data_IF_713108141144
#
_entry.id   IF_713108141144
#
_cell.length_a   1.000
_cell.length_b   1.000
_cell.length_c   1.000
_cell.angle_alpha   90.00
_cell.angle_beta   90.00
_cell.angle_gamma   90.00
#
_symmetry.space_group_name_H-M   'P 1'
#
loop_
_entity.id
_entity.type
_entity.pdbx_description
1 polymer ?
#
# COMPACT_ATOMS: atom_id res chain seq x y z
N UNK A 1 -12.05 9.00 -0.36
CA UNK A 1 -12.56 7.84 -1.20
C UNK A 1 -11.31 7.02 -1.85
N UNK A 2 -10.39 7.70 -2.51
CA UNK A 2 -9.37 7.32 -3.05
C UNK A 2 -9.24 7.83 -4.76
N UNK A 3 -10.10 8.66 -5.25
CA UNK A 3 -10.38 8.95 -6.35
C UNK A 3 -9.77 10.31 -6.86
N UNK A 4 -9.06 10.67 -7.70
CA UNK A 4 -8.20 12.03 -8.21
C UNK A 4 -9.27 12.69 -9.01
N UNK A 5 -10.07 13.52 -8.35
CA UNK A 5 -11.13 14.37 -8.69
C UNK A 5 -10.92 15.43 -9.43
N UNK A 6 -9.50 15.81 -9.78
CA UNK A 6 -9.39 16.59 -10.40
C UNK A 6 -7.65 16.77 -10.94
N UNK A 7 -7.43 15.51 -11.90
CA UNK A 7 -6.22 15.32 -12.19
C UNK A 7 -5.52 16.44 -12.67
N UNK A 8 -5.78 17.52 -13.48
CA UNK A 8 -5.32 18.74 -14.01
C UNK A 8 -4.67 19.40 -13.28
N UNK A 9 -5.47 19.90 -11.73
CA UNK A 9 -4.68 20.70 -10.70
C UNK A 9 -4.06 19.75 -10.24
N UNK A 10 -3.85 18.40 -9.99
CA UNK A 10 -2.91 17.54 -9.56
C UNK A 10 -1.57 17.65 -10.23
N UNK A 11 -1.57 17.24 -11.45
CA UNK A 11 -1.03 17.81 -12.38
C UNK A 11 0.22 19.02 -12.53
N UNK A 12 -0.62 19.72 -12.44
CA UNK A 12 -0.27 21.38 -12.50
C UNK A 12 0.95 22.02 -11.11
N UNK A 13 -0.08 21.01 -10.08
CA UNK A 13 0.69 21.15 -8.46
C UNK A 13 2.16 20.35 -8.56
N UNK A 14 2.45 19.42 -9.09
CA UNK A 14 3.37 18.28 -9.35
C UNK A 14 4.78 18.65 -10.16
N UNK A 15 4.10 19.56 -11.17
CA UNK A 15 5.10 19.85 -12.53
C UNK A 15 6.16 20.53 -12.02
N UNK A 16 6.06 21.35 -11.23
CA UNK A 16 7.61 22.16 -10.37
C UNK A 16 8.31 21.47 -9.87
N UNK A 17 7.60 20.23 -9.00
CA UNK A 17 8.57 19.87 -8.10
C UNK A 17 9.25 18.91 -9.14
N UNK A 18 8.36 17.97 -9.73
CA UNK A 18 9.04 16.89 -11.25
C UNK A 18 10.39 17.40 -12.08
N UNK A 19 10.16 18.50 -11.80
CA UNK A 19 11.39 19.41 -13.00
C UNK A 19 12.54 19.68 -12.00
N UNK A 20 12.41 19.20 -10.82
CA UNK A 20 13.78 19.77 -9.71
C UNK A 20 14.43 18.11 -9.12
N UNK A 21 13.56 16.89 -9.80
CA UNK A 21 14.17 15.77 -9.48
C UNK A 21 15.00 15.37 -10.38
N UNK A 22 16.49 14.71 -10.27
CA UNK A 22 17.34 14.34 -10.19
C UNK A 22 17.16 13.65 -11.91
N UNK A 23 18.27 13.42 -12.85
CA UNK A 23 17.96 12.58 -13.86
C UNK A 23 17.44 11.41 -13.60
N UNK A 24 18.24 10.78 -12.80
CA UNK A 24 17.90 9.37 -12.51
C UNK A 24 17.52 9.12 -10.85
N UNK A 25 15.77 9.28 -11.36
CA UNK A 25 14.98 9.05 -10.15
C UNK A 25 13.92 8.30 -9.93
N UNK A 26 13.64 7.44 -9.13
CA UNK A 26 12.51 6.48 -9.11
C UNK A 26 11.15 6.67 -8.21
N UNK A 27 9.95 6.60 -8.87
CA UNK A 27 8.75 7.31 -8.01
C UNK A 27 7.83 5.76 -7.72
N UNK A 28 8.01 5.80 -6.24
CA UNK A 28 6.53 4.76 -5.80
C UNK A 28 5.01 5.41 -5.56
N UNK A 29 4.04 5.07 -6.22
CA UNK A 29 3.36 5.27 -5.74
C UNK A 29 2.22 4.53 -4.94
N UNK A 30 1.40 5.13 -4.27
CA UNK A 30 0.39 4.94 -3.26
C UNK A 30 -0.64 4.90 -4.18
N UNK A 31 -1.53 3.13 -3.76
CA UNK A 31 -2.85 3.37 -4.49
C UNK A 31 -4.05 3.17 -3.15
N UNK A 32 -5.24 3.62 -3.51
CA UNK A 32 -5.98 3.34 -2.10
C UNK A 32 -6.55 1.75 -1.53
N UNK A 33 -5.93 1.42 -0.69
CA UNK A 33 -6.11 0.29 -0.18
C UNK A 33 -7.53 -0.77 -0.09
N UNK A 34 -8.56 0.40 0.25
CA UNK A 34 -10.53 -0.58 -0.33
C UNK A 34 -10.61 -0.21 -1.22
N UNK A 35 -9.55 0.23 -2.67
CA UNK A 35 -9.97 -0.19 -4.38
C UNK A 35 -8.72 -1.51 -4.19
N UNK A 36 -8.42 -1.77 -3.90
CA UNK A 36 -7.72 -3.56 -4.04
C UNK A 36 -8.52 -4.30 -3.88
N UNK A 37 -8.14 -5.26 -4.62
CA UNK A 37 -9.17 -6.79 -3.64
C UNK A 37 -7.71 -7.73 -3.13
N UNK A 38 -7.68 -8.44 -2.08
CA UNK A 38 -6.76 -9.08 -1.78
C UNK A 38 -7.26 -10.65 -1.37
N UNK A 39 -7.01 -11.52 -1.59
CA UNK A 39 -7.31 -12.60 -2.02
C UNK A 39 -5.85 -13.66 -1.96
N UNK A 40 -6.92 -14.85 -1.44
CA UNK A 40 -5.74 -16.14 -1.04
C UNK A 40 -6.34 -17.63 -2.16
N UNK A 41 -5.33 -18.05 -3.18
CA UNK A 41 -5.75 -18.97 -3.77
C UNK A 41 -4.65 -20.30 -3.50
N UNK A 42 -5.01 -21.48 -3.27
CA UNK A 42 -4.61 -22.59 -3.11
C UNK A 42 -3.56 -22.75 -4.26
N UNK A 43 -2.22 -22.98 -3.96
CA UNK A 43 -1.45 -23.65 -4.86
C UNK A 43 -1.59 -24.84 -5.73
N UNK A 44 -1.40 -24.44 -6.96
CA UNK A 44 -2.06 -25.81 -8.17
C UNK A 44 -1.17 -26.96 -7.79
N UNK A 45 -1.63 -28.00 -7.82
CA UNK A 45 -0.33 -29.67 -7.38
C UNK A 45 0.44 -29.77 -8.69
N UNK A 46 0.00 -28.85 -9.83
CA UNK A 46 1.04 -28.59 -10.96
C UNK A 46 2.28 -27.88 -10.50
N UNK A 47 3.46 -28.31 -11.10
CA UNK A 47 4.40 -27.42 -10.62
C UNK A 47 4.64 -26.35 -11.99
N UNK A 48 3.87 -25.25 -11.48
CA UNK A 48 3.94 -24.18 -12.56
C UNK A 48 5.10 -23.31 -12.61
N UNK A 49 5.89 -22.70 -14.15
CA UNK A 49 6.73 -21.71 -13.93
C UNK A 49 6.10 -20.64 -13.58
N UNK A 50 6.66 -19.13 -13.16
CA UNK A 50 6.19 -18.04 -13.30
C UNK A 50 4.94 -17.48 -14.04
N UNK A 51 5.21 -16.92 -15.26
CA UNK A 51 4.81 -17.08 -16.48
C UNK A 51 3.33 -17.70 -16.27
N UNK A 52 3.39 -19.04 -16.41
CA UNK A 52 2.26 -19.78 -16.27
C UNK A 52 1.00 -19.95 -14.37
N UNK A 53 2.09 -19.55 -13.41
CA UNK A 53 1.46 -19.04 -12.56
C UNK A 53 0.56 -17.80 -12.69
N UNK A 54 1.33 -16.94 -13.21
CA UNK A 54 0.67 -15.32 -13.74
C UNK A 54 -0.23 -15.79 -14.60
N UNK A 55 -0.71 -16.72 -15.23
CA UNK A 55 -2.13 -16.93 -15.96
C UNK A 55 -2.89 -17.52 -15.54
N UNK A 56 -2.36 -18.49 -14.81
CA UNK A 56 -3.44 -19.53 -13.80
C UNK A 56 -4.47 -18.60 -12.78
N UNK A 57 -3.32 -17.58 -11.97
CA UNK A 57 -3.79 -17.04 -11.05
C UNK A 57 -5.01 -15.71 -12.03
N UNK A 58 -4.54 -15.44 -13.37
CA UNK A 58 -4.97 -14.32 -14.39
C UNK A 58 -6.37 -15.13 -14.08
N UNK A 59 -6.31 -16.34 -14.79
CA UNK A 59 -7.95 -17.01 -14.89
C UNK A 59 -8.25 -17.65 -14.35
N UNK A 60 -7.78 -17.34 -12.68
CA UNK A 60 -9.19 -18.27 -11.68
C UNK A 60 -9.39 -16.91 -11.51
N UNK A 61 -8.93 -15.50 -10.78
CA UNK A 61 -9.96 -14.13 -10.72
C UNK A 61 -11.08 -14.01 -11.48
N UNK A 62 -10.42 -14.11 -13.33
CA UNK A 62 -11.58 -13.72 -14.02
C UNK A 62 -12.77 -14.50 -13.85
N UNK A 63 -12.39 -16.23 -13.87
CA UNK A 63 -13.59 -16.83 -13.25
C UNK A 63 -14.71 -16.75 -11.95
N UNK A 64 -13.74 -16.41 -11.30
CA UNK A 64 -14.72 -16.20 -9.80
C UNK A 64 -14.89 -14.85 -9.69
N UNK A 65 -14.52 -13.73 -10.41
CA UNK A 65 -15.39 -12.59 -9.92
C UNK A 65 -16.15 -12.13 -10.84
N UNK A 66 -16.48 -13.35 -12.25
CA UNK A 66 -17.12 -12.84 -13.37
C UNK A 66 -16.53 -11.44 -14.47
N UNK A 67 -14.96 -11.66 -14.78
CA UNK A 67 -14.39 -10.39 -15.35
C UNK A 67 -13.42 -11.13 -16.53
N UNK A 68 -13.28 -10.11 -17.39
CA UNK A 68 -11.95 -10.25 -18.68
C UNK A 68 -11.03 -10.43 -17.66
N UNK A 69 -10.15 -11.25 -17.83
CA UNK A 69 -8.76 -11.68 -16.92
C UNK A 69 -7.82 -10.35 -17.62
N UNK A 70 -7.59 -9.29 -18.44
CA UNK A 70 -7.25 -8.41 -18.39
C UNK A 70 -8.15 -7.22 -17.77
N UNK A 71 -8.91 -7.36 -16.73
CA UNK A 71 -9.60 -6.27 -16.22
C UNK A 71 -8.86 -5.87 -14.83
N UNK A 72 -8.16 -6.97 -14.61
CA UNK A 72 -7.27 -6.42 -13.37
C UNK A 72 -6.20 -6.70 -13.68
N UNK A 73 -5.57 -6.19 -13.05
CA UNK A 73 -3.50 -5.48 -13.10
C UNK A 73 -3.56 -6.14 -11.19
N UNK A 74 -2.49 -7.32 -11.18
CA UNK A 74 -2.54 -7.69 -9.81
C UNK A 74 -1.22 -8.10 -10.01
N UNK A 75 -0.48 -8.40 -8.53
CA UNK A 75 0.68 -9.00 -7.87
C UNK A 75 0.37 -9.62 -6.92
N UNK A 76 1.36 -10.90 -6.84
CA UNK A 76 1.59 -12.19 -5.93
C UNK A 76 2.50 -12.56 -5.30
N UNK A 77 2.28 -13.05 -4.02
CA UNK A 77 3.19 -13.63 -3.54
C UNK A 77 2.97 -15.06 -2.86
N UNK A 78 4.22 -15.47 -2.54
CA UNK A 78 3.82 -17.42 -2.08
C UNK A 78 3.10 -16.85 -0.26
N UNK A 79 2.52 -17.48 0.30
CA UNK A 79 1.83 -17.55 1.59
C UNK A 79 3.25 -18.23 2.38
N UNK A 80 4.21 -17.86 3.08
CA UNK A 80 4.82 -18.59 4.08
C UNK A 80 3.98 -19.49 5.28
N UNK A 81 2.93 -19.53 5.59
CA UNK A 81 1.90 -20.11 6.33
C UNK A 81 1.29 -21.71 5.59
N UNK A 82 0.97 -21.93 4.58
CA UNK A 82 0.08 -22.58 3.68
C UNK A 82 0.44 -22.56 2.15
N UNK A 83 0.26 -23.72 1.55
CA UNK A 83 0.38 -23.71 0.22
C UNK A 83 -0.55 -22.84 -0.87
N UNK A 84 -0.44 -21.43 -0.63
CA UNK A 84 -1.25 -20.55 -1.68
C UNK A 84 -0.23 -19.40 -1.69
N UNK A 85 -0.90 -18.67 -2.95
CA UNK A 85 -0.74 -17.51 -3.37
C UNK A 85 -1.58 -16.19 -3.07
N UNK A 86 -0.74 -15.20 -2.01
CA UNK A 86 -1.34 -14.14 -1.64
C UNK A 86 -1.58 -12.84 -3.03
N UNK A 87 -3.03 -12.86 -3.60
CA UNK A 87 -3.19 -12.21 -4.40
C UNK A 87 -3.26 -10.74 -4.13
N UNK A 88 -2.84 -9.85 -4.77
CA UNK A 88 -3.06 -8.03 -4.53
C UNK A 88 -3.58 -7.70 -5.66
N UNK A 89 -4.94 -7.26 -6.10
CA UNK A 89 -5.21 -6.60 -7.58
C UNK A 89 -6.27 -5.56 -7.55
N UNK A 90 -6.14 -4.72 -8.37
CA UNK A 90 -6.76 -3.07 -8.89
C UNK A 90 -7.14 -3.43 -10.12
N UNK A 91 -8.34 -2.67 -10.29
CA UNK A 91 -8.72 -2.23 -11.76
C UNK A 91 -8.33 -2.23 -12.71
N UNK A 92 -7.79 -2.56 -13.45
CA UNK A 92 -6.86 -1.92 -15.16
C UNK A 92 -7.00 -0.71 -15.39
N UNK A 93 -8.31 -0.06 -15.27
CA UNK A 93 -8.38 1.01 -15.59
C UNK A 93 -8.15 2.24 -15.07
N UNK A 94 -8.43 2.19 -13.69
CA UNK A 94 -7.72 2.75 -12.63
C UNK A 94 -6.22 2.88 -12.34
N UNK A 95 -5.47 1.72 -12.35
CA UNK A 95 -3.64 1.71 -12.47
C UNK A 95 -3.46 2.49 -13.88
N UNK A 96 -4.15 2.38 -15.16
CA UNK A 96 -3.72 3.15 -16.63
C UNK A 96 -4.20 4.57 -16.64
N UNK A 97 -5.20 5.01 -15.54
CA UNK A 97 -5.82 6.27 -15.18
C UNK A 97 -4.53 7.10 -14.83
N UNK A 98 -4.06 6.21 -13.34
CA UNK A 98 -3.13 6.60 -12.84
C UNK A 98 -1.91 6.79 -13.04
N UNK A 99 -1.20 5.78 -14.56
CA UNK A 99 0.33 5.81 -15.11
C UNK A 99 -0.35 7.03 -15.74
N UNK A 100 -1.09 7.01 -16.64
CA UNK A 100 -1.36 8.11 -17.99
C UNK A 100 -1.31 9.66 -17.53
N UNK A 101 -1.83 9.64 -16.14
CA UNK A 101 -1.53 10.92 -14.91
C UNK A 101 0.31 11.29 -15.03
N UNK A 102 0.40 10.41 -14.08
CA UNK A 102 2.00 10.24 -14.22
C UNK A 102 2.54 10.59 -14.86
N UNK A 103 2.51 9.76 -16.47
CA UNK A 103 3.66 10.21 -17.93
C UNK A 103 3.86 11.63 -17.99
N UNK A 104 2.21 12.29 -17.62
CA UNK A 104 2.57 13.73 -17.64
C UNK A 104 3.33 14.35 -17.32
N UNK A 105 3.86 13.82 -16.26
CA UNK A 105 5.15 14.67 -14.92
C UNK A 105 6.10 13.89 -15.90
N UNK A 106 6.70 13.38 -16.69
CA UNK A 106 7.54 12.57 -17.31
C UNK A 106 8.74 12.17 -16.20
N UNK A 107 8.37 11.59 -15.24
CA UNK A 107 8.36 10.88 -13.88
C UNK A 107 8.39 9.46 -14.19
N UNK A 108 9.77 8.54 -13.83
CA UNK A 108 9.73 6.87 -13.85
C UNK A 108 9.27 6.56 -12.63
N UNK A 109 8.02 6.11 -12.89
CA UNK A 109 7.32 4.78 -12.03
C UNK A 109 7.72 3.77 -11.74
N UNK A 110 8.39 3.12 -10.41
CA UNK A 110 8.75 1.94 -10.76
C UNK A 110 8.25 0.97 -9.46
N UNK A 111 7.06 1.54 -8.72
CA UNK A 111 6.16 0.16 -8.05
C UNK A 111 4.92 1.64 -7.50
N UNK A 112 3.41 0.56 -7.83
CA UNK A 112 2.00 1.24 -7.61
C UNK A 112 2.23 0.09 -6.12
N UNK A 113 1.77 0.58 -5.05
CA UNK A 113 1.70 -0.23 -3.97
C UNK A 113 0.44 0.36 -3.01
N UNK A 114 -0.18 -0.61 -2.31
CA UNK A 114 -1.29 -0.03 -1.75
C UNK A 114 -1.18 0.66 -0.34
N UNK A 115 -1.50 2.28 -0.11
CA UNK A 115 -1.69 2.83 1.27
C UNK A 115 -0.99 2.23 1.89
N UNK A 116 -1.67 1.34 2.42
CA UNK A 116 -1.89 0.62 4.11
C UNK A 116 -0.74 -0.85 3.84
N UNK A 117 -0.60 -0.98 2.96
CA UNK A 117 0.62 -2.27 2.93
C UNK A 117 1.98 -1.59 3.09
N UNK A 118 2.07 -0.51 2.29
CA UNK A 118 3.42 0.55 3.20
C UNK A 118 4.27 0.38 4.69
N UNK A 119 2.52 0.53 5.64
CA UNK A 119 2.83 0.08 7.06
C UNK A 119 3.59 -0.73 7.25
N UNK A 120 3.58 -1.90 6.56
CA UNK A 120 4.13 -3.75 7.06
C UNK A 120 5.66 -3.49 7.39
N UNK A 121 5.87 -2.20 6.55
CA UNK A 121 7.39 -2.06 6.36
C UNK A 121 8.27 -1.72 7.87
N UNK A 122 7.65 -0.94 8.69
CA UNK A 122 7.16 -0.73 10.09
C UNK A 122 7.12 -1.80 11.30
N UNK A 123 6.72 -2.80 10.55
CA UNK A 123 6.04 -4.09 11.69
C UNK A 123 7.35 -4.54 12.57
N UNK A 124 8.59 -4.57 11.58
CA UNK A 124 9.68 -5.44 12.22
C UNK A 124 10.17 -4.38 13.38
N UNK A 125 9.96 -3.04 13.43
CA UNK A 125 10.88 -2.24 13.89
C UNK A 125 9.78 -2.03 15.29
N UNK A 126 8.50 -2.27 15.67
CA UNK A 126 7.75 -1.96 16.47
C UNK A 126 8.11 -2.62 17.51
N UNK A 127 7.93 -2.21 19.26
CA UNK A 127 8.17 -3.04 20.02
C UNK A 127 7.21 -4.59 20.22
N UNK A 128 7.86 -5.74 20.98
CA UNK A 128 7.22 -6.74 21.13
C UNK A 128 5.43 -6.66 21.19
N UNK A 129 5.38 -5.92 22.00
CA UNK A 129 3.82 -6.12 22.06
C UNK A 129 2.96 -5.57 21.42
N UNK A 130 3.49 -4.60 20.46
CA UNK A 130 2.27 -4.62 19.11
C UNK A 130 2.23 -5.45 18.18
N UNK A 131 1.56 -5.30 17.48
CA UNK A 131 1.10 -6.07 16.68
C UNK A 131 1.00 -5.55 15.33
N UNK A 132 0.21 -4.42 15.18
CA UNK A 132 -0.50 -3.52 14.10
C UNK A 132 0.03 -2.53 14.62
N UNK A 133 0.70 -1.40 13.50
CA UNK A 133 1.08 0.14 13.21
C UNK A 133 -0.66 0.56 12.26
N UNK A 134 -1.24 1.70 13.10
CA UNK A 134 -1.81 1.99 12.14
C UNK A 134 -1.82 3.71 12.44
N UNK A 135 -1.99 4.25 11.12
CA UNK A 135 -1.91 5.57 10.65
C UNK A 135 -3.02 6.35 9.91
N UNK A 136 -3.62 7.20 11.28
CA UNK A 136 -4.76 8.11 10.63
C UNK A 136 -4.86 9.59 9.86
N UNK A 137 -5.52 9.73 9.25
CA UNK A 137 -5.78 10.87 8.76
C UNK A 137 -7.19 11.81 9.09
N UNK A 138 -7.78 12.61 8.36
CA UNK A 138 -9.06 13.70 8.90
C UNK A 138 -9.97 12.47 8.58
N UNK A 139 -9.91 11.69 7.36
CA UNK A 139 -10.71 10.84 6.78
C UNK A 139 -11.08 9.37 6.80
N UNK A 140 -9.48 8.79 6.61
CA UNK A 140 -9.25 7.87 6.68
C UNK A 140 -7.97 6.90 7.85
N UNK A 141 -8.27 5.80 8.15
CA UNK A 141 -7.60 5.00 9.29
C UNK A 141 -7.13 3.89 8.01
N UNK A 142 -5.70 3.98 8.16
CA UNK A 142 -5.11 2.69 7.37
C UNK A 142 -4.08 2.15 8.95
N UNK A 143 -3.83 0.89 8.31
CA UNK A 143 -3.81 -0.54 9.55
C UNK A 143 -2.91 -1.25 8.73
N UNK A 144 -1.89 -2.04 9.66
CA UNK A 144 -1.18 -3.07 8.99
C UNK A 144 -0.72 -3.64 10.00
N UNK A 145 -0.88 -5.11 9.52
CA UNK A 145 -0.32 -6.00 10.87
C UNK A 145 0.96 -6.91 9.90
N UNK A 146 1.47 -8.11 10.51
CA UNK A 146 2.58 -8.84 9.51
C UNK A 146 1.98 -9.02 8.31
N UNK A 147 0.93 -9.87 8.21
CA UNK A 147 0.30 -10.62 7.25
C UNK A 147 -1.26 -9.95 6.73
N UNK A 148 -1.23 -9.03 7.19
CA UNK A 148 -2.93 -8.29 6.72
C UNK A 148 -2.28 -6.50 6.83
N UNK A 149 -3.33 -6.12 5.61
CA UNK A 149 -3.29 -4.30 5.88
C UNK A 149 -4.78 -4.07 5.43
N UNK A 150 -5.32 -3.14 5.50
CA UNK A 150 -6.33 -2.60 5.17
C UNK A 150 -7.08 -0.84 5.39
N UNK A 151 -7.66 -0.47 5.19
CA UNK A 151 -8.16 0.91 4.96
C UNK A 151 -9.71 1.53 5.41
N UNK A 152 -10.09 1.87 6.37
CA UNK A 152 -11.34 2.34 6.63
C UNK A 152 -11.40 3.55 7.25
N UNK A 153 -12.90 4.01 6.58
CA UNK A 153 -13.44 5.62 6.70
C UNK A 153 -13.20 5.68 8.18
N UNK A 154 -13.12 7.19 8.71
CA UNK A 154 -13.19 7.58 10.32
C UNK A 154 -15.01 8.26 10.65
N UNK A 155 -15.54 7.66 9.44
CA UNK A 155 -16.95 7.69 9.33
C UNK A 155 -17.80 6.57 9.58
N UNK A 156 -16.76 5.49 9.39
CA UNK A 156 -17.05 3.95 9.75
C UNK A 156 -16.84 3.54 11.13
N UNK A 157 -15.43 4.08 11.50
CA UNK A 157 -14.81 3.93 13.09
C UNK A 157 -14.35 5.31 13.49
N UNK A 158 -15.27 5.93 14.07
CA UNK A 158 -14.70 6.64 15.18
C UNK A 158 -13.20 6.96 16.40
N UNK A 159 -13.17 5.79 16.33
CA UNK A 159 -11.85 5.39 17.65
C UNK A 159 -10.90 4.34 17.21
N UNK A 160 -10.06 4.50 17.87
CA UNK A 160 -9.00 3.34 18.17
C UNK A 160 -9.60 2.12 19.06
N UNK A 161 -10.31 2.25 19.67
CA UNK A 161 -10.85 0.53 20.42
C UNK A 161 -11.69 0.35 19.39
N UNK A 162 -12.67 0.56 18.45
CA UNK A 162 -13.41 -0.01 17.60
C UNK A 162 -12.70 -0.16 16.45
N UNK A 163 -11.44 -0.11 15.92
CA UNK A 163 -10.79 -0.34 15.41
C UNK A 163 -10.05 -1.82 15.44
N UNK A 164 -9.84 -1.65 16.84
CA UNK A 164 -9.14 -2.50 17.64
C UNK A 164 -10.16 -4.00 17.53
N UNK A 165 -11.74 -3.63 18.07
CA UNK A 165 -12.24 -4.56 18.06
C UNK A 165 -12.40 -5.17 16.29
N UNK A 166 -12.96 -4.09 15.41
CA UNK A 166 -13.09 -4.67 14.00
C UNK A 166 -11.60 -5.76 14.09
N UNK A 167 -10.45 -5.13 14.06
CA UNK A 167 -8.97 -6.04 13.94
C UNK A 167 -9.19 -7.32 14.76
N UNK A 168 -9.83 -7.69 15.73
CA UNK A 168 -9.91 -8.65 16.83
C UNK A 168 -8.59 -8.38 17.65
N UNK A 169 -7.98 -7.41 17.86
CA UNK A 169 -6.60 -6.95 18.36
C UNK A 169 -7.25 -6.20 19.77
N UNK A 170 -6.05 -6.38 20.95
CA UNK A 170 -6.43 -5.74 21.99
C UNK A 170 -5.88 -3.84 21.71
N UNK A 171 -6.81 -3.02 21.78
CA UNK A 171 -6.06 -1.85 22.07
C UNK A 171 -4.15 -1.53 22.41
N UNK A 172 -4.13 -2.78 23.43
CA UNK A 172 -2.42 -2.26 23.59
C UNK A 172 -1.59 -2.81 22.74
N UNK A 173 -2.20 -3.80 21.81
CA UNK A 173 -0.96 -4.48 20.56
C UNK A 173 -1.18 -3.68 19.62
N UNK A 174 -1.73 -2.18 19.69
CA UNK A 174 -1.66 -1.21 18.08
C UNK A 174 -0.78 -0.14 18.92
N UNK A 175 0.31 0.16 17.76
CA UNK A 175 1.02 1.01 17.81
C UNK A 175 0.26 2.48 16.83
N UNK A 176 0.19 3.77 17.46
CA UNK A 176 -0.24 4.53 16.44
C UNK A 176 0.72 5.63 16.24
N UNK A 177 0.58 6.11 14.75
CA UNK A 177 1.50 6.46 14.05
C UNK A 177 1.01 8.34 14.63
N UNK A 178 1.42 8.86 15.20
CA UNK A 178 1.36 10.12 15.43
C UNK A 178 2.52 10.98 16.76
N UNK A 179 2.40 12.14 16.62
CA UNK A 179 3.68 12.87 17.58
C UNK A 179 3.80 12.19 18.80
N UNK A 180 3.22 11.91 19.52
CA UNK A 180 3.20 10.91 20.71
C UNK A 180 3.72 9.29 20.62
N UNK A 181 3.63 8.66 19.38
CA UNK A 181 3.43 7.17 19.31
C UNK A 181 4.41 6.91 18.51
N UNK A 182 4.34 6.15 17.45
CA UNK A 182 5.16 5.49 17.00
C UNK A 182 5.83 6.83 15.87
N UNK A 183 7.28 7.12 15.67
CA UNK A 183 7.73 7.98 15.09
C UNK A 183 8.44 7.21 13.86
N UNK A 184 8.21 6.96 12.25
CA UNK A 184 8.78 6.51 11.30
C UNK A 184 10.08 6.89 11.06
N UNK A 185 10.27 7.99 11.27
CA UNK A 185 11.79 8.77 10.68
C UNK A 185 13.14 8.32 11.81
N UNK A 186 12.27 7.82 12.97
CA UNK A 186 13.58 6.75 13.88
C UNK A 186 13.75 5.70 13.33
N UNK A 187 12.91 5.23 12.20
CA UNK A 187 13.40 3.74 12.24
C UNK A 187 14.40 3.87 10.51
N UNK A 188 14.13 5.08 10.01
CA UNK A 188 15.21 5.56 8.62
C UNK A 188 16.56 5.80 9.22
N UNK A 189 17.76 4.99 8.84
CA UNK A 189 19.78 5.37 8.89
C UNK A 189 19.99 6.36 8.58
N UNK A 190 19.32 6.64 7.24
CA UNK A 190 19.92 7.91 6.06
C UNK A 190 19.15 8.61 6.32
N UNK A 191 19.36 10.05 6.92
CA UNK A 191 18.13 11.13 7.17
C UNK A 191 19.11 12.49 6.30
N UNK A 192 18.39 13.21 5.72
CA UNK A 192 19.35 14.42 4.72
C UNK A 192 17.87 15.76 5.37
N UNK A 193 18.68 16.30 6.40
CA UNK A 193 17.75 17.84 5.79
C UNK A 193 17.25 18.31 5.20
N UNK A 194 16.12 19.20 5.25
CA UNK A 194 15.58 19.51 6.48
C UNK A 194 14.63 18.60 6.71
N UNK A 195 14.69 17.80 8.13
CA UNK A 195 13.67 16.94 8.58
C UNK A 195 12.27 17.53 9.08
N UNK A 196 11.45 17.15 8.25
CA UNK A 196 10.04 17.37 8.92
C UNK A 196 9.29 17.35 10.23
N UNK A 197 9.08 18.18 11.05
CA UNK A 197 8.71 18.08 11.96
C UNK A 197 7.62 17.37 12.73
N UNK A 198 6.94 16.67 11.45
CA UNK A 198 5.65 15.99 11.73
C UNK A 198 5.40 14.95 10.92
N UNK A 199 6.71 14.55 11.39
CA UNK A 199 7.19 12.89 10.58
C UNK A 199 5.94 12.08 10.46
N UNK A 200 5.36 11.68 10.80
CA UNK A 200 4.09 10.90 11.06
C UNK A 200 3.05 10.94 9.77
N UNK A 201 3.11 12.44 9.50
CA UNK A 201 2.55 12.40 8.08
C UNK A 201 3.20 11.82 6.89
N UNK A 202 4.37 11.87 6.67
CA UNK A 202 5.27 10.95 5.94
C UNK A 202 5.48 9.82 5.66
N UNK A 203 4.45 8.63 6.88
CA UNK A 203 4.82 7.45 7.10
C UNK A 203 4.10 6.53 6.30
N UNK A 204 3.50 6.83 5.16
CA UNK A 204 3.12 6.30 3.81
C UNK A 204 4.59 6.39 2.90
N UNK A 205 4.74 7.99 2.68
CA UNK A 205 6.02 7.70 1.79
C UNK A 205 6.96 7.63 2.11
N UNK A 206 7.83 7.53 3.37
CA UNK A 206 8.33 6.58 4.08
C UNK A 206 8.18 4.86 4.02
N UNK A 207 7.70 4.27 3.98
CA UNK A 207 7.59 2.66 3.57
C UNK A 207 7.38 2.70 2.48
N UNK A 208 6.43 3.47 1.72
CA UNK A 208 7.33 3.43 0.25
C UNK A 208 8.32 3.58 -0.24
N UNK A 209 8.82 4.37 0.15
CA UNK A 209 11.11 4.52 -0.53
C UNK A 209 12.04 3.44 0.42
N UNK A 210 10.85 2.71 1.51
CA UNK A 210 11.74 1.66 2.49
C UNK A 210 11.68 0.37 1.71
N UNK A 211 10.73 0.09 0.88
CA UNK A 211 10.14 -0.98 0.19
C UNK A 211 11.31 -0.73 -0.56
N UNK A 212 11.98 -2.51 -1.05
CA UNK A 212 13.11 -2.78 -1.58
C UNK A 212 12.40 -2.91 -3.08
N UNK A 213 13.88 -2.98 -4.20
CA UNK A 213 13.39 -3.32 -5.62
C UNK A 213 13.42 -5.15 -5.22
N UNK A 214 11.77 -5.53 -5.88
CA UNK A 214 12.15 -6.65 -5.92
C UNK A 214 13.03 -7.40 -7.16
#
# INVERSE_FOLDING_TARGET
>A
DGHIREPEQLVAALLPWSRELPRRHHIRLSFPANRTLQKKYPRPEMMLREPEQAAWLSGSMARELDMAPDALHFDYSEDTLSPAFNVTAAQSKEISALLTLIQTLKVQVTAITPDASALQRFIPYLPERHQCLVWRDDTQWLWATRSAWGRKSTGDIGCIDELAATLSLSTTAIALCDPSGFDPLKVVSVRQPPIPTQSHRFTIALGLAMGGTC
#
